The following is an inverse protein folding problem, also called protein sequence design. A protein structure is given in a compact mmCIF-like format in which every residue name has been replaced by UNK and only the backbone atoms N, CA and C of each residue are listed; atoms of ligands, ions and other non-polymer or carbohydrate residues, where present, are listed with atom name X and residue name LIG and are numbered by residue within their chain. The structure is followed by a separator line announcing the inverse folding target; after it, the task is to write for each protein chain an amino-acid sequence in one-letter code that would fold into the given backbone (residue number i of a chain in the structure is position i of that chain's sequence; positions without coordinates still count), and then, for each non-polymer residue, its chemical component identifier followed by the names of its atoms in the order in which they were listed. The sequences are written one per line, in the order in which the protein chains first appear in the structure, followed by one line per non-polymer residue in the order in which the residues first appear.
data_IF_068925423923
#
_entry.id   IF_068925423923
#
_cell.length_a   1.000
_cell.length_b   1.000
_cell.length_c   1.000
_cell.angle_alpha   90.00
_cell.angle_beta   90.00
_cell.angle_gamma   90.00
#
_symmetry.space_group_name_H-M   'P 1'
#
loop_
_entity.id
_entity.type
_entity.pdbx_description
1 polymer ?
#
# COMPACT_ATOMS: atom_id res chain seq x y z
N UNK A 1 -30.46 -7.27 -26.80
CA UNK A 1 -29.39 -6.59 -26.67
C UNK A 1 -29.61 -6.08 -25.29
N UNK A 2 -30.32 -5.98 -24.22
CA UNK A 2 -30.59 -4.85 -23.23
C UNK A 2 -29.66 -5.44 -22.32
N UNK A 3 -29.34 -7.14 -21.72
CA UNK A 3 -28.84 -7.60 -20.85
C UNK A 3 -27.09 -7.43 -21.23
N UNK A 4 -27.39 -7.64 -22.28
CA UNK A 4 -25.28 -7.79 -22.88
C UNK A 4 -25.05 -5.96 -22.35
N UNK A 5 -26.23 -4.95 -22.13
CA UNK A 5 -25.24 -4.15 -21.68
C UNK A 5 -25.23 -3.45 -20.78
N UNK A 6 -26.24 -3.74 -19.79
CA UNK A 6 -26.44 -4.32 -18.45
C UNK A 6 -25.08 -4.86 -18.04
N UNK A 7 -24.94 -5.72 -18.64
CA UNK A 7 -23.56 -6.80 -17.99
C UNK A 7 -22.26 -5.47 -18.00
N UNK A 8 -22.08 -4.98 -18.87
CA UNK A 8 -20.81 -4.75 -19.48
C UNK A 8 -20.67 -3.21 -18.42
N UNK A 9 -22.02 -2.87 -18.10
CA UNK A 9 -21.33 -1.69 -17.09
C UNK A 9 -21.52 -2.31 -15.97
N UNK A 10 -22.46 -3.45 -15.14
CA UNK A 10 -21.78 -3.40 -13.78
C UNK A 10 -20.39 -3.99 -13.71
N UNK A 11 -20.10 -4.83 -14.83
CA UNK A 11 -18.58 -5.37 -14.39
C UNK A 11 -17.71 -3.80 -14.56
N UNK A 12 -17.70 -3.11 -15.45
CA UNK A 12 -17.19 -2.12 -15.76
C UNK A 12 -16.77 -1.39 -14.44
N UNK A 13 -17.98 -0.81 -13.67
CA UNK A 13 -17.78 -0.08 -12.10
C UNK A 13 -17.01 -1.03 -11.04
N UNK A 14 -17.42 -2.47 -11.33
CA UNK A 14 -16.78 -3.48 -10.53
C UNK A 14 -15.08 -3.12 -10.56
N UNK A 15 -14.35 -3.06 -11.77
CA UNK A 15 -13.57 -2.97 -11.80
C UNK A 15 -13.13 -1.87 -11.38
N UNK A 16 -13.76 -0.81 -11.66
CA UNK A 16 -13.48 0.85 -10.85
C UNK A 16 -13.37 0.75 -9.27
N UNK A 17 -14.15 0.29 -8.62
CA UNK A 17 -14.46 -0.12 -7.35
C UNK A 17 -13.73 -0.91 -6.88
N UNK A 18 -13.31 -2.01 -7.45
CA UNK A 18 -12.02 -2.95 -7.50
C UNK A 18 -10.49 -2.14 -6.66
N UNK A 19 -10.30 -1.08 -8.22
CA UNK A 19 -9.22 -0.26 -8.63
C UNK A 19 -8.99 0.51 -7.31
N UNK A 20 -10.42 1.26 -6.60
CA UNK A 20 -10.63 2.25 -5.70
C UNK A 20 -10.15 1.94 -4.58
N UNK A 21 -10.53 0.46 -4.33
CA UNK A 21 -10.18 -0.40 -3.14
C UNK A 21 -8.52 -0.34 -2.82
N UNK A 22 -8.28 -0.93 -3.95
CA UNK A 22 -6.43 -1.50 -4.15
C UNK A 22 -6.19 0.02 -3.56
N UNK A 23 -6.05 1.31 -4.41
CA UNK A 23 -5.35 2.59 -4.22
C UNK A 23 -5.84 2.90 -3.03
N UNK A 24 -6.90 3.05 -2.15
CA UNK A 24 -7.21 2.99 -0.43
C UNK A 24 -6.66 2.10 0.44
N UNK A 25 -6.62 0.94 0.18
CA UNK A 25 -5.40 0.03 0.75
C UNK A 25 -4.29 0.19 0.42
N UNK A 26 -3.32 0.32 -0.16
CA UNK A 26 -2.18 0.81 -0.44
C UNK A 26 -1.61 2.25 -0.15
N UNK A 27 -2.43 3.16 -0.25
CA UNK A 27 -2.15 4.25 0.89
C UNK A 27 -2.28 4.17 2.14
N UNK A 28 -3.67 3.39 2.93
CA UNK A 28 -3.12 3.20 4.09
C UNK A 28 -2.14 2.32 4.75
N UNK A 29 -1.25 1.08 3.51
CA UNK A 29 -0.37 0.36 4.05
C UNK A 29 1.16 1.37 4.26
N UNK A 30 1.04 2.15 2.90
CA UNK A 30 2.45 3.38 3.25
C UNK A 30 2.33 3.64 4.40
N UNK A 31 0.96 4.74 4.37
CA UNK A 31 1.31 5.31 6.04
C UNK A 31 1.57 4.77 7.45
N UNK A 32 0.79 3.18 7.38
CA UNK A 32 1.37 2.30 8.60
C UNK A 32 2.81 1.85 8.81
N UNK A 33 3.46 1.64 7.29
CA UNK A 33 4.60 0.78 6.95
C UNK A 33 5.63 2.45 7.68
N UNK A 34 5.05 3.00 7.44
CA UNK A 34 6.47 4.33 7.73
C UNK A 34 6.16 4.35 9.20
N UNK A 35 5.33 4.29 9.76
CA UNK A 35 5.24 3.98 11.47
C UNK A 35 6.18 3.46 12.03
N UNK A 36 6.21 2.40 11.47
CA UNK A 36 6.35 0.85 12.12
C UNK A 36 8.38 0.69 11.52
N UNK A 37 8.81 1.71 10.79
CA UNK A 37 10.13 1.43 10.07
C UNK A 37 11.15 1.16 11.22
N UNK A 38 10.96 2.11 12.09
CA UNK A 38 11.89 2.54 13.46
C UNK A 38 12.24 1.37 14.06
N UNK A 39 11.09 0.46 14.13
CA UNK A 39 11.09 -1.31 14.82
C UNK A 39 11.75 -2.04 14.02
N UNK A 40 11.45 -2.24 12.86
CA UNK A 40 11.64 -2.93 11.94
C UNK A 40 13.41 -2.88 11.72
N UNK A 41 13.89 -1.35 11.76
CA UNK A 41 15.28 -1.35 11.35
C UNK A 41 16.16 -2.03 11.77
N UNK A 42 16.08 -2.18 13.46
CA UNK A 42 17.08 -2.96 14.58
C UNK A 42 17.00 -3.75 13.78
N UNK A 43 16.46 -5.10 13.08
CA UNK A 43 16.51 -6.43 12.86
C UNK A 43 16.77 -6.41 11.54
N UNK A 44 16.30 -5.51 10.56
CA UNK A 44 16.24 -6.05 8.90
C UNK A 44 17.00 -4.49 8.26
N UNK A 45 18.06 -5.09 7.59
CA UNK A 45 19.03 -4.20 6.79
C UNK A 45 18.13 -3.27 6.32
N UNK A 46 18.26 -2.32 6.29
CA UNK A 46 17.63 -0.51 5.97
C UNK A 46 17.74 -0.71 4.56
N UNK A 47 18.73 -0.82 3.40
CA UNK A 47 18.40 -1.61 2.33
C UNK A 47 17.03 -2.35 1.93
N UNK A 48 17.06 -3.27 2.79
CA UNK A 48 15.84 -4.23 2.19
C UNK A 48 14.47 -3.49 2.55
N UNK A 49 14.40 -2.64 3.49
CA UNK A 49 13.43 -1.85 3.87
C UNK A 49 12.87 -0.94 2.42
N UNK A 50 14.23 0.08 2.32
CA UNK A 50 14.30 0.59 0.80
C UNK A 50 13.51 0.55 -0.18
N UNK A 51 14.35 -0.81 -0.63
CA UNK A 51 13.47 -1.29 -1.70
C UNK A 51 12.36 -1.94 -1.93
N UNK A 52 11.50 -2.18 -0.65
CA UNK A 52 10.25 -2.57 -0.54
C UNK A 52 9.48 -1.41 -0.60
N UNK A 53 9.72 -0.25 0.22
CA UNK A 53 9.39 1.22 0.13
C UNK A 53 9.11 1.96 -1.08
N UNK A 54 10.41 1.93 -2.15
CA UNK A 54 10.45 2.34 -3.70
C UNK A 54 9.09 1.50 -4.53
N UNK A 55 8.97 0.30 -4.22
CA UNK A 55 8.11 -0.40 -4.87
C UNK A 55 7.31 -0.50 -4.80
N UNK A 56 6.25 -0.30 -3.16
CA UNK A 56 4.93 0.03 -2.72
C UNK A 56 4.57 1.11 -3.24
N UNK A 57 5.58 2.08 -3.61
CA UNK A 57 5.09 3.44 -3.62
C UNK A 57 5.10 3.64 -5.22
N UNK A 58 5.80 3.03 -5.98
CA UNK A 58 6.07 3.38 -7.34
C UNK A 58 4.85 2.20 -7.84
N UNK A 59 4.22 1.54 -6.90
CA UNK A 59 2.58 0.49 -7.12
C UNK A 59 1.58 1.82 -6.86
N UNK A 60 1.60 1.62 -5.87
CA UNK A 60 0.47 3.08 -5.67
C UNK A 60 0.42 3.82 -6.12
N UNK A 61 1.83 4.49 -7.32
CA UNK A 61 1.62 5.96 -8.19
C UNK A 61 0.88 5.45 -9.24
N UNK A 62 0.76 3.64 -9.76
CA UNK A 62 0.63 3.58 -11.04
C UNK A 62 -0.55 3.14 -10.99
N UNK A 63 -1.31 2.16 -9.68
CA UNK A 63 -2.26 2.00 -9.46
C UNK A 63 -3.39 3.24 -9.37
N UNK A 64 -2.54 4.65 -8.98
CA UNK A 64 -3.51 5.70 -8.61
C UNK A 64 -4.09 6.12 -10.32
N UNK A 65 -3.06 6.60 -10.84
CA UNK A 65 -3.42 6.77 -12.45
C UNK A 65 -3.78 5.82 -12.98
N UNK A 66 -3.85 4.10 -12.75
CA UNK A 66 -4.83 3.36 -13.55
C UNK A 66 -6.11 3.66 -12.75
N UNK A 67 -6.68 3.65 -12.09
CA UNK A 67 -7.88 4.02 -11.11
C UNK A 67 -8.49 5.33 -12.22
N UNK A 68 -7.72 6.59 -12.43
CA UNK A 68 -8.27 7.55 -12.43
C UNK A 68 -8.51 7.78 -14.08
N UNK A 69 -7.18 7.00 -14.94
CA UNK A 69 -7.49 6.20 -16.02
C UNK A 69 -9.13 5.45 -16.71
N UNK A 70 -9.46 4.42 -15.73
CA UNK A 70 -10.49 3.57 -15.85
C UNK A 70 -11.99 4.65 -15.32
N UNK A 71 -11.64 5.59 -14.20
CA UNK A 71 -12.79 5.84 -13.81
C UNK A 71 -13.24 6.72 -14.83
N UNK A 72 -12.17 7.33 -15.54
CA UNK A 72 -12.27 8.71 -16.79
C UNK A 72 -13.15 7.94 -17.94
N UNK A 73 -12.84 6.81 -18.47
CA UNK A 73 -13.59 6.44 -19.60
C UNK A 73 -15.19 6.32 -19.49
N UNK A 74 -16.16 6.18 -18.82
CA UNK A 74 -17.20 6.19 -19.06
C UNK A 74 -17.68 7.43 -19.45
N UNK A 75 -16.85 8.78 -19.17
CA UNK A 75 -17.33 10.11 -19.10
C UNK A 75 -17.05 10.22 -20.54
N UNK A 76 -16.19 10.06 -21.88
CA UNK A 76 -16.31 10.21 -22.95
C UNK A 76 -17.62 9.26 -23.67
N UNK A 77 -18.37 10.77 -24.76
CA UNK A 77 -18.80 9.84 -25.39
C UNK A 77 -18.95 9.09 -26.83
N UNK A 78 -17.89 9.76 -27.06
CA UNK A 78 -17.32 8.68 -28.95
C UNK A 78 -16.91 7.28 -28.62
N UNK A 79 -17.35 6.48 -28.73
CA UNK A 79 -17.38 5.29 -28.63
C UNK A 79 -15.77 5.29 -29.03
N UNK A 80 -15.27 4.99 -30.33
CA UNK A 80 -13.74 5.54 -30.72
C UNK A 80 -12.73 5.50 -29.21
N UNK A 81 -13.04 6.32 -28.57
CA UNK A 81 -12.75 6.77 -27.50
C UNK A 81 -12.10 6.49 -26.12
N UNK A 82 -13.80 6.08 -26.40
CA UNK A 82 -14.09 4.95 -24.94
C UNK A 82 -13.33 3.22 -25.12
N UNK A 83 -13.36 3.23 -26.51
CA UNK A 83 -12.05 1.08 -26.98
C UNK A 83 -10.80 1.68 -26.52
N UNK A 84 -10.50 3.02 -27.14
CA UNK A 84 -9.15 2.96 -26.93
C UNK A 84 -8.95 3.44 -24.93
N UNK A 85 -9.40 3.73 -24.69
CA UNK A 85 -9.17 4.14 -23.39
C UNK A 85 -9.67 2.91 -22.41
N UNK A 86 -10.37 2.34 -22.42
CA UNK A 86 -10.96 0.76 -22.51
C UNK A 86 -9.27 0.01 -22.47
N UNK A 87 -9.10 -0.20 -23.78
CA UNK A 87 -7.53 -1.36 -24.12
C UNK A 87 -6.63 -0.42 -23.04
N UNK A 88 -6.06 0.65 -23.12
CA UNK A 88 -5.36 1.50 -22.28
C UNK A 88 -5.66 1.16 -21.14
N UNK A 89 -6.21 1.27 -20.40
CA UNK A 89 -6.76 0.52 -18.97
C UNK A 89 -6.82 -0.61 -18.12
N UNK A 90 -6.81 -1.64 -19.46
CA UNK A 90 -6.80 -3.09 -19.09
C UNK A 90 -4.99 -3.41 -19.20
N UNK A 91 -4.41 -2.93 -20.00
CA UNK A 91 -3.02 -2.92 -20.22
C UNK A 91 -2.17 -2.45 -19.22
N UNK A 92 -2.95 -1.37 -18.50
CA UNK A 92 -2.17 -0.77 -17.13
C UNK A 92 -2.84 -1.56 -15.83
N UNK A 93 -3.71 -2.12 -16.35
CA UNK A 93 -3.79 -2.82 -15.05
C UNK A 93 -3.23 -4.51 -15.36
N UNK A 94 -2.35 -4.60 -16.33
CA UNK A 94 -1.78 -5.90 -16.23
C UNK A 94 -0.34 -5.75 -15.39
N UNK A 95 -0.20 -4.30 -15.71
CA UNK A 95 1.09 -3.28 -15.16
C UNK A 95 0.95 -3.58 -13.41
N UNK A 96 -0.11 -2.67 -13.57
CA UNK A 96 -0.77 -2.95 -11.82
C UNK A 96 -0.34 -4.34 -11.12
N UNK A 97 -0.89 -5.15 -11.68
CA UNK A 97 -0.38 -6.97 -11.66
C UNK A 97 0.53 -6.64 -11.10
N UNK A 98 1.42 -7.10 -12.35
CA UNK A 98 3.03 -7.20 -12.16
C UNK A 98 3.37 -6.53 -11.04
N UNK A 99 3.80 -5.62 -10.99
CA UNK A 99 3.63 -4.43 -10.37
C UNK A 99 3.33 -5.01 -8.44
N UNK A 100 1.90 -5.36 -8.22
CA UNK A 100 1.87 -6.31 -7.02
C UNK A 100 2.52 -7.72 -6.47
N UNK A 101 2.75 -7.96 -7.38
CA UNK A 101 3.82 -9.35 -7.43
C UNK A 101 4.78 -8.71 -6.75
N UNK A 102 5.31 -8.03 -7.28
CA UNK A 102 6.95 -7.30 -7.08
C UNK A 102 6.81 -6.75 -5.58
N UNK A 103 5.77 -5.56 -5.44
CA UNK A 103 5.68 -5.27 -4.01
C UNK A 103 5.58 -6.36 -3.14
N UNK A 104 4.25 -7.70 -3.29
CA UNK A 104 4.24 -9.07 -2.49
C UNK A 104 5.91 -9.96 -2.48
N UNK A 105 6.48 -9.77 -3.34
CA UNK A 105 7.93 -10.52 -3.36
C UNK A 105 8.48 -9.88 -2.21
N UNK A 106 8.69 -8.73 -2.38
CA UNK A 106 9.53 -7.78 -1.50
C UNK A 106 9.32 -8.14 0.01
N UNK A 107 7.78 -7.66 0.08
CA UNK A 107 7.49 -7.69 1.29
C UNK A 107 7.67 -9.10 1.88
N UNK A 108 7.27 -10.19 1.21
CA UNK A 108 7.12 -11.66 1.90
C UNK A 108 8.93 -11.64 2.18
N UNK A 109 9.63 -11.39 1.51
CA UNK A 109 11.39 -11.20 1.96
C UNK A 109 11.38 -10.92 3.22
N UNK A 110 11.25 -9.48 3.45
CA UNK A 110 11.26 -8.85 4.72
C UNK A 110 11.07 -9.85 5.87
N UNK A 111 9.67 -10.10 5.84
CA UNK A 111 9.01 -11.29 6.75
C UNK A 111 9.91 -12.87 6.93
N UNK A 112 10.13 -13.34 5.82
CA UNK A 112 10.16 -14.88 5.80
C UNK A 112 11.67 -14.76 5.65
N UNK A 113 12.63 -14.14 4.88
CA UNK A 113 14.18 -14.29 4.91
C UNK A 113 14.75 -13.45 6.16
N UNK A 114 14.40 -12.17 5.86
CA UNK A 114 15.07 -10.53 7.10
C UNK A 114 14.19 -10.67 8.11
N UNK A 115 13.39 -11.98 8.45
CA UNK A 115 12.94 -11.96 10.48
C UNK A 115 12.26 -10.91 10.71
N UNK A 116 11.56 -9.89 9.69
CA UNK A 116 11.06 -8.89 10.49
C UNK A 116 10.27 -9.17 11.44
N UNK A 117 9.31 -10.19 11.05
CA UNK A 117 8.12 -10.52 12.63
C UNK A 117 8.70 -10.80 13.78
N UNK A 118 10.23 -10.84 14.30
CA UNK A 118 10.42 -11.21 15.27
C UNK A 118 10.51 -9.71 15.75
N UNK A 119 10.82 -8.81 15.77
CA UNK A 119 10.23 -7.00 15.99
C UNK A 119 9.10 -7.22 16.85
N UNK A 120 8.37 -7.89 16.56
CA UNK A 120 6.70 -8.08 17.38
C UNK A 120 6.76 -9.20 18.73
N UNK A 121 7.65 -10.29 18.04
CA UNK A 121 8.00 -11.65 19.17
C UNK A 121 8.65 -11.15 20.01
N UNK A 122 9.13 -10.12 20.46
CA UNK A 122 10.43 -10.09 21.59
C UNK A 122 9.68 -8.39 22.28
N UNK A 123 8.80 -7.78 21.88
CA UNK A 123 7.91 -7.17 22.49
C UNK A 123 6.23 -8.00 23.53
N UNK A 124 6.12 -8.92 22.81
CA UNK A 124 5.23 -9.92 23.20
C UNK A 124 5.66 -10.48 24.12
N UNK A 125 7.13 -11.20 24.21
CA UNK A 125 7.75 -11.96 25.35
C UNK A 125 8.30 -11.73 26.46
N UNK A 126 8.49 -10.07 26.15
CA UNK A 126 8.90 -9.15 27.12
C UNK A 126 8.06 -9.01 28.59
N UNK A 127 8.90 -9.02 29.62
CA UNK A 127 8.14 -9.45 31.01
C UNK A 127 7.47 -7.95 30.72
N UNK A 128 5.73 -7.92 31.99
CA UNK A 128 5.15 -6.98 32.28
C UNK A 128 5.61 -5.96 32.24
N UNK A 129 7.06 -5.50 33.30
CA UNK A 129 7.37 -5.05 34.14
C UNK A 129 8.60 -4.13 33.08
N UNK A 130 9.10 -4.65 31.91
CA UNK A 130 10.00 -4.51 30.53
C UNK A 130 8.89 -3.61 30.09
N UNK A 131 7.83 -3.76 29.72
CA UNK A 131 6.88 -2.90 28.72
C UNK A 131 6.04 -2.07 29.38
N UNK A 132 6.03 -1.96 30.69
CA UNK A 132 5.60 -0.79 31.56
C UNK A 132 7.14 0.08 31.39
N UNK A 133 8.02 -0.21 31.82
CA UNK A 133 9.22 0.78 31.36
C UNK A 133 9.00 1.63 30.24
N UNK A 134 9.31 0.62 29.37
CA UNK A 134 9.47 1.20 27.95
C UNK A 134 8.15 2.57 27.53
N UNK A 135 7.26 1.89 28.31
CA UNK A 135 5.82 3.04 27.94
C UNK A 135 6.30 4.20 28.55
N UNK A 136 7.03 3.92 29.87
CA UNK A 136 7.04 5.20 30.74
C UNK A 136 8.05 6.09 29.87
N UNK A 137 8.80 5.45 29.64
CA UNK A 137 10.34 6.27 29.03
C UNK A 137 9.93 7.00 27.72
N UNK A 138 9.22 6.51 27.01
CA UNK A 138 8.28 6.90 25.35
C UNK A 138 7.94 8.11 25.86
N UNK A 139 6.94 8.36 27.10
CA UNK A 139 6.01 9.42 27.33
C UNK A 139 7.24 10.41 28.02
N UNK A 140 8.33 10.11 28.37
CA UNK A 140 9.29 11.11 29.03
C UNK A 140 9.64 11.74 27.79
N UNK A 141 10.49 10.86 26.69
CA UNK A 141 11.05 11.61 25.92
C UNK A 141 9.83 12.37 24.77
N UNK A 142 8.83 12.09 24.40
CA UNK A 142 8.23 12.81 23.87
C UNK A 142 7.16 14.39 24.46
N UNK A 143 7.65 14.72 25.81
CA UNK A 143 7.53 15.36 26.93
C UNK A 143 8.65 16.62 26.48
N UNK A 144 9.50 16.04 26.54
CA UNK A 144 10.99 16.84 26.44
C UNK A 144 11.40 17.44 25.34
N UNK A 145 10.58 17.10 24.09
CA UNK A 145 10.51 17.20 22.71
C UNK A 145 9.82 18.69 22.67
N UNK A 146 8.40 18.47 23.05
CA UNK A 146 7.53 19.59 23.28
C UNK A 146 7.59 20.74 24.33
N UNK A 147 8.96 20.56 25.29
CA UNK A 147 9.40 21.47 26.13
C UNK A 147 10.37 22.11 25.64
N UNK A 148 10.83 22.03 24.23
CA UNK A 148 11.68 23.15 23.55
C UNK A 148 11.34 24.09 22.83
N UNK A 149 10.12 23.86 22.32
CA UNK A 149 9.35 24.82 21.33
C UNK A 149 8.57 25.60 21.97
N UNK A 150 8.90 26.14 23.11
CA UNK A 150 8.36 27.20 24.01
C UNK A 150 9.55 28.33 23.94
#
# INVERSE_FOLDING_TARGET
GDRRRRFGRASWWTAVAVSGLLVAGSLASLNTGSREEERVEVIVAESAIELHEERAETFTWVAGATFVLLFAVPLFRAPETRAWLGTAGLLASLVVAALAIRVGHSGGSLVYVHNAGAAYISDATAPASVRAADHVRGRYADADEKGEED
#
